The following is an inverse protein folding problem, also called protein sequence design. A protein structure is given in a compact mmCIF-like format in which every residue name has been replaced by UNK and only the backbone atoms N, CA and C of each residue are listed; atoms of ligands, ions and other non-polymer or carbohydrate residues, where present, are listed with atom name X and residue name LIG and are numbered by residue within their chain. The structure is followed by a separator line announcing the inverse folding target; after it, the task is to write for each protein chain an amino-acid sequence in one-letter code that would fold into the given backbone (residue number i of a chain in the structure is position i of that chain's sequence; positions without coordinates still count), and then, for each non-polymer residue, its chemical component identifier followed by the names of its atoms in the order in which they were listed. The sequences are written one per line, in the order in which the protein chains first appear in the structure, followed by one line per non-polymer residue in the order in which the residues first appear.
data_IF_292059266364
#
_entry.id   IF_292059266364
#
_cell.length_a   1.000
_cell.length_b   1.000
_cell.length_c   1.000
_cell.angle_alpha   90.00
_cell.angle_beta   90.00
_cell.angle_gamma   90.00
#
_symmetry.space_group_name_H-M   'P 1'
#
loop_
_entity.id
_entity.type
_entity.pdbx_description
1 polymer ?
#
# COMPACT_ATOMS: atom_id res chain seq x y z
N UNK A 1 -11.31 17.73 -8.95
CA UNK A 1 -10.04 18.23 -7.90
C UNK A 1 -9.50 16.96 -7.56
N UNK A 2 -9.83 16.07 -7.68
CA UNK A 2 -9.24 14.66 -7.39
C UNK A 2 -7.99 13.86 -8.30
N UNK A 3 -7.71 14.51 -9.44
CA UNK A 3 -6.88 14.34 -10.57
C UNK A 3 -5.68 15.52 -10.16
N UNK A 4 -5.76 16.58 -9.15
CA UNK A 4 -5.13 17.56 -8.88
C UNK A 4 -3.73 16.72 -7.25
N UNK A 5 -4.75 16.63 -6.48
CA UNK A 5 -4.24 15.59 -5.58
C UNK A 5 -3.74 14.68 -5.51
N UNK A 6 -3.76 14.05 -6.50
CA UNK A 6 -2.88 12.63 -6.90
C UNK A 6 -1.81 12.54 -7.95
N UNK A 7 -2.17 14.23 -8.87
CA UNK A 7 -0.42 14.28 -9.05
C UNK A 7 0.26 15.39 -7.78
N UNK A 8 -0.33 15.92 -6.94
CA UNK A 8 0.26 16.69 -5.55
C UNK A 8 1.05 15.54 -4.78
N UNK A 9 0.34 14.45 -4.50
CA UNK A 9 0.95 13.33 -3.41
C UNK A 9 2.00 13.04 -4.64
N UNK A 10 2.21 12.53 -5.70
CA UNK A 10 2.98 11.66 -6.92
C UNK A 10 4.28 12.99 -6.29
N UNK A 11 3.77 13.74 -6.55
CA UNK A 11 5.25 14.77 -7.02
C UNK A 11 5.21 14.94 -5.75
N UNK A 12 4.96 14.85 -4.71
CA UNK A 12 5.22 14.80 -3.20
C UNK A 12 6.43 13.90 -2.82
N UNK A 13 5.57 12.80 -3.17
CA UNK A 13 6.21 11.52 -3.02
C UNK A 13 7.80 11.14 -3.71
N UNK A 14 7.74 11.75 -5.08
CA UNK A 14 8.85 11.43 -5.89
C UNK A 14 9.91 12.57 -5.37
N UNK A 15 9.54 13.41 -4.83
CA UNK A 15 10.51 14.59 -4.42
C UNK A 15 11.20 14.07 -3.16
N UNK A 16 10.42 13.57 -2.35
CA UNK A 16 11.18 13.19 -0.91
C UNK A 16 12.25 11.83 -1.38
N UNK A 17 10.92 11.10 -2.38
CA UNK A 17 11.96 9.84 -2.63
C UNK A 17 13.65 9.80 -3.60
N UNK A 18 13.63 10.95 -4.88
CA UNK A 18 15.21 11.14 -5.33
C UNK A 18 15.71 12.24 -4.66
N UNK A 19 15.03 12.84 -3.55
CA UNK A 19 15.72 14.19 -2.51
C UNK A 19 17.18 12.81 -1.86
N UNK A 20 16.12 11.70 -1.04
CA UNK A 20 16.90 10.74 -0.41
C UNK A 20 17.60 9.80 -1.00
N UNK A 21 17.51 9.77 -2.34
CA UNK A 21 18.76 8.61 -3.09
C UNK A 21 19.72 9.58 -3.55
N UNK A 22 19.56 10.90 -4.12
CA UNK A 22 20.77 11.29 -4.47
C UNK A 22 21.14 12.07 -2.87
N UNK A 23 20.68 12.11 -1.56
CA UNK A 23 21.52 12.34 -0.67
C UNK A 23 22.18 10.83 -0.50
N UNK A 24 21.65 9.91 -0.38
CA UNK A 24 23.04 8.93 -0.47
C UNK A 24 24.32 8.78 -1.22
N UNK A 25 23.80 9.03 -2.50
CA UNK A 25 24.76 8.46 -3.34
C UNK A 25 26.23 9.58 -2.61
N UNK A 26 25.54 11.46 -2.52
CA UNK A 26 26.32 12.65 -1.93
C UNK A 26 26.97 12.22 -0.82
N UNK A 27 26.16 11.91 0.36
CA UNK A 27 26.93 11.27 1.95
C UNK A 27 28.05 10.38 1.49
N UNK A 28 27.56 9.46 1.08
CA UNK A 28 28.81 8.18 1.08
C UNK A 28 29.77 8.61 0.34
N UNK A 29 29.54 9.76 -0.72
CA UNK A 29 31.07 10.08 -1.70
C UNK A 29 31.59 11.27 -0.95
N UNK A 30 30.88 12.11 -0.15
CA UNK A 30 31.79 13.06 1.26
C UNK A 30 32.35 12.29 2.22
N UNK A 31 31.57 10.68 2.79
CA UNK A 31 32.34 9.93 3.53
C UNK A 31 33.73 9.47 3.13
N UNK A 32 33.74 9.46 2.01
CA UNK A 32 34.75 9.07 1.18
C UNK A 32 35.95 9.90 0.78
N UNK A 33 36.05 10.99 1.61
CA UNK A 33 36.10 12.45 0.46
C UNK A 33 36.56 12.56 -0.83
N UNK A 34 35.38 12.14 -1.35
CA UNK A 34 35.37 12.03 -2.83
C UNK A 34 34.85 13.70 -3.09
N UNK A 35 35.13 14.15 -4.12
CA UNK A 35 34.67 15.94 -4.67
C UNK A 35 33.58 15.51 -5.07
N UNK A 36 32.05 16.15 -4.46
CA UNK A 36 30.95 16.06 -5.66
C UNK A 36 30.83 17.59 -6.11
N UNK A 37 30.95 17.81 -7.49
CA UNK A 37 30.84 19.07 -7.99
C UNK A 37 29.30 19.55 -7.98
N UNK A 38 28.30 18.97 -8.52
CA UNK A 38 26.48 19.12 -8.31
C UNK A 38 26.03 18.58 -7.37
N UNK A 39 24.77 18.67 -6.62
CA UNK A 39 23.67 18.46 -6.09
C UNK A 39 22.27 18.79 -6.53
N UNK A 40 21.48 18.18 -7.12
CA UNK A 40 20.65 18.76 -7.54
C UNK A 40 19.25 18.15 -7.26
N UNK A 41 18.07 18.47 -6.64
CA UNK A 41 16.63 18.11 -6.34
C UNK A 41 15.87 18.58 -7.83
N UNK A 42 15.71 17.42 -8.52
CA UNK A 42 15.36 17.60 -9.99
C UNK A 42 16.41 17.82 -11.43
N UNK A 43 15.89 17.82 -12.47
CA UNK A 43 16.56 18.05 -13.84
C UNK A 43 16.57 19.66 -13.88
N UNK A 44 17.91 20.09 -14.63
CA UNK A 44 17.73 21.60 -14.48
C UNK A 44 18.13 21.88 -16.17
N UNK A 45 17.79 20.92 -16.57
CA UNK A 45 17.77 21.61 -18.44
C UNK A 45 17.41 23.12 -18.74
N UNK A 46 18.69 23.71 -19.56
CA UNK A 46 19.12 25.58 -19.66
C UNK A 46 18.68 26.13 -18.62
N UNK A 47 18.04 25.91 -17.14
CA UNK A 47 17.97 26.96 -16.07
C UNK A 47 17.53 25.90 -14.55
N UNK A 48 18.09 26.48 -13.52
CA UNK A 48 17.66 26.04 -12.11
C UNK A 48 17.10 27.19 -11.50
N UNK A 49 15.83 26.71 -11.01
CA UNK A 49 14.96 27.40 -10.46
C UNK A 49 15.67 28.31 -9.22
N UNK A 50 16.78 27.93 -8.45
CA UNK A 50 17.50 28.31 -7.28
C UNK A 50 18.69 27.26 -6.89
N UNK A 51 19.83 28.20 -7.17
CA UNK A 51 21.07 27.26 -6.65
C UNK A 51 22.45 28.28 -6.53
N UNK A 52 22.96 27.52 -5.80
CA UNK A 52 23.78 28.32 -4.28
C UNK A 52 25.33 27.19 -4.43
N UNK A 53 26.52 27.98 -4.39
CA UNK A 53 27.48 27.29 -3.87
C UNK A 53 28.42 27.39 -2.83
N UNK A 54 28.55 26.20 -2.28
CA UNK A 54 29.48 26.20 -1.16
C UNK A 54 30.47 24.69 -1.01
N UNK A 55 31.82 25.57 -0.96
CA UNK A 55 32.94 24.69 -1.07
C UNK A 55 33.23 24.11 -2.47
N UNK A 56 33.04 22.95 -2.88
CA UNK A 56 33.04 22.64 -3.90
C UNK A 56 32.10 21.99 -4.97
N UNK A 57 31.13 22.31 -3.56
CA UNK A 57 29.61 21.55 -4.37
C UNK A 57 28.72 22.96 -4.43
N UNK A 58 27.99 22.65 -5.96
CA UNK A 58 27.36 23.64 -6.11
C UNK A 58 25.69 22.99 -6.01
N UNK A 59 24.79 23.16 -4.85
CA UNK A 59 23.92 22.99 -5.03
C UNK A 59 22.42 23.64 -5.70
N UNK A 60 21.14 22.68 -5.88
CA UNK A 60 20.55 23.43 -6.94
C UNK A 60 18.99 22.74 -6.68
N UNK A 61 17.95 23.41 -7.70
CA UNK A 61 16.53 22.64 -7.60
C UNK A 61 16.38 22.84 -8.91
N UNK A 62 16.40 22.11 -9.92
CA UNK A 62 15.87 22.00 -11.45
C UNK A 62 14.12 22.36 -11.38
N UNK A 63 13.98 22.78 -12.11
CA UNK A 63 12.19 22.63 -12.76
C UNK A 63 11.67 21.43 -13.13
N UNK A 64 12.31 20.58 -14.13
CA UNK A 64 11.85 19.28 -14.70
C UNK A 64 11.87 18.10 -13.21
N UNK A 65 10.52 17.48 -12.83
CA UNK A 65 10.85 16.58 -11.75
C UNK A 65 10.98 15.48 -11.94
N UNK A 66 11.35 15.24 -13.27
CA UNK A 66 11.70 13.55 -13.44
C UNK A 66 13.07 12.96 -12.68
N UNK A 67 13.41 13.55 -12.03
CA UNK A 67 14.65 13.11 -11.16
C UNK A 67 15.44 14.15 -10.75
N UNK A 68 16.36 13.40 -9.74
CA UNK A 68 17.70 14.45 -9.59
C UNK A 68 19.03 13.69 -9.77
N UNK A 69 19.93 14.60 -9.92
CA UNK A 69 21.18 14.19 -10.12
C UNK A 69 22.22 14.57 -8.99
N UNK A 70 23.87 13.84 -8.70
CA UNK A 70 24.89 14.14 -8.00
C UNK A 70 25.96 13.93 -9.15
N UNK A 71 26.76 14.87 -8.94
CA UNK A 71 27.64 14.91 -9.94
C UNK A 71 29.13 14.90 -9.52
N UNK A 72 29.66 13.74 -9.55
CA UNK A 72 30.51 12.92 -8.17
C UNK A 72 31.85 12.74 -9.52
N UNK A 73 32.84 13.75 -8.91
CA UNK A 73 33.93 13.91 -9.52
C UNK A 73 34.79 12.69 -9.85
N UNK A 74 34.98 12.59 -11.28
CA UNK A 74 35.59 11.05 -11.90
C UNK A 74 35.03 9.62 -11.65
N UNK A 75 33.50 10.41 -11.55
CA UNK A 75 32.56 8.94 -11.77
C UNK A 75 32.15 9.37 -13.49
N UNK A 76 31.45 8.18 -14.32
CA UNK A 76 30.85 8.57 -15.57
C UNK A 76 29.67 8.51 -15.11
N UNK A 77 28.99 9.52 -15.25
CA UNK A 77 27.48 9.51 -15.26
C UNK A 77 26.46 9.60 -16.77
N UNK A 78 25.02 9.96 -16.40
CA UNK A 78 24.72 10.51 -17.54
C UNK A 78 25.05 12.06 -18.46
N UNK A 79 26.26 12.88 -18.03
CA UNK A 79 26.54 13.78 -17.99
C UNK A 79 27.62 13.92 -18.73
N UNK A 80 28.17 12.25 -19.30
CA UNK A 80 29.24 12.09 -19.77
C UNK A 80 30.34 13.04 -19.91
N UNK A 81 31.25 13.46 -19.28
CA UNK A 81 32.47 14.27 -18.98
C UNK A 81 33.59 13.74 -19.17
N UNK A 82 33.78 13.03 -20.83
CA UNK A 82 34.82 12.88 -21.45
C UNK A 82 36.12 13.16 -21.25
N UNK A 83 36.08 14.84 -21.30
CA UNK A 83 37.13 15.61 -20.89
C UNK A 83 37.99 15.01 -19.32
N UNK A 84 36.81 15.19 -18.58
CA UNK A 84 37.61 15.06 -17.30
C UNK A 84 38.45 13.70 -17.12
N UNK A 85 37.67 12.72 -17.75
CA UNK A 85 37.95 11.19 -17.66
C UNK A 85 39.56 10.86 -18.62
N UNK A 86 39.69 12.18 -19.72
CA UNK A 86 41.26 11.91 -20.51
C UNK A 86 42.17 12.86 -19.38
N UNK A 87 42.17 13.19 -18.57
CA UNK A 87 42.74 14.10 -17.63
C UNK A 87 43.65 12.53 -16.67
N UNK A 88 44.81 12.55 -16.02
CA UNK A 88 44.92 11.30 -14.93
C UNK A 88 44.45 11.88 -13.84
N UNK A 89 43.83 10.47 -13.10
CA UNK A 89 43.46 10.51 -12.13
C UNK A 89 43.41 11.55 -10.93
N UNK A 90 42.33 11.73 -9.96
CA UNK A 90 43.04 12.46 -9.14
C UNK A 90 42.54 12.40 -7.36
N UNK A 91 43.13 12.64 -6.46
CA UNK A 91 43.51 11.69 -5.38
C UNK A 91 41.85 11.55 -5.01
N UNK A 92 40.92 12.79 -4.94
CA UNK A 92 39.76 12.90 -4.48
C UNK A 92 38.45 12.37 -5.56
N UNK A 93 39.24 12.22 -7.01
CA UNK A 93 37.80 11.67 -7.80
C UNK A 93 37.91 9.96 -7.53
N UNK A 94 36.01 9.57 -7.74
CA UNK A 94 35.79 8.57 -7.62
C UNK A 94 36.46 7.28 -7.98
N UNK A 95 36.86 7.10 -9.02
CA UNK A 95 38.26 6.46 -10.17
C UNK A 95 39.58 6.31 -9.28
N UNK A 96 39.96 6.92 -8.26
CA UNK A 96 41.18 6.89 -7.50
C UNK A 96 40.74 5.82 -6.34
N UNK A 97 39.30 5.66 -6.04
CA UNK A 97 39.23 4.84 -4.87
C UNK A 97 39.41 3.41 -4.55
N UNK A 98 39.28 2.50 -3.73
CA UNK A 98 38.93 1.33 -3.46
C UNK A 98 37.43 1.17 -3.88
N UNK A 99 37.73 -0.10 -4.41
CA UNK A 99 36.62 -1.25 -5.29
C UNK A 99 35.28 -1.03 -3.95
N UNK A 100 35.60 -1.55 -2.73
CA UNK A 100 34.61 -1.43 -2.06
C UNK A 100 33.93 0.21 -1.77
N UNK A 101 34.74 1.48 -1.70
CA UNK A 101 34.50 2.50 -1.11
C UNK A 101 33.80 2.94 -2.35
N UNK A 102 33.64 2.75 -3.79
CA UNK A 102 32.92 2.67 -4.58
C UNK A 102 31.62 2.08 -4.87
N UNK A 103 32.09 0.81 -4.60
CA UNK A 103 30.58 0.43 -4.07
C UNK A 103 29.57 1.14 -3.28
N UNK A 104 29.72 1.17 -2.27
CA UNK A 104 29.45 2.27 -0.96
C UNK A 104 28.58 3.60 -1.68
N UNK A 105 29.71 4.08 -3.17
CA UNK A 105 28.76 5.49 -2.96
C UNK A 105 28.00 4.97 -4.43
N UNK A 106 28.41 3.72 -5.12
CA UNK A 106 27.26 3.40 -5.90
C UNK A 106 25.98 3.31 -5.37
N UNK A 107 26.03 2.12 -4.31
CA UNK A 107 24.74 1.51 -3.53
C UNK A 107 23.92 2.50 -2.61
N UNK A 108 24.74 3.61 -2.66
CA UNK A 108 24.67 4.85 -1.39
C UNK A 108 23.00 5.28 -1.69
N UNK A 109 22.42 5.60 -3.04
CA UNK A 109 21.11 5.58 -2.95
C UNK A 109 20.21 4.74 -3.03
N UNK A 110 20.49 3.73 -3.21
CA UNK A 110 19.44 2.40 -2.91
C UNK A 110 19.38 2.46 -1.59
N UNK A 111 20.76 2.36 -0.51
CA UNK A 111 20.57 1.78 0.59
C UNK A 111 19.43 3.00 1.38
N UNK A 112 19.89 4.27 0.95
CA UNK A 112 19.32 5.19 1.75
C UNK A 112 17.58 5.12 1.80
N UNK A 113 17.14 5.09 0.58
CA UNK A 113 15.60 4.58 0.22
C UNK A 113 15.27 3.57 0.90
N UNK A 114 16.28 2.52 0.94
CA UNK A 114 15.62 1.03 2.01
C UNK A 114 15.12 1.56 3.43
N UNK A 115 16.77 2.60 3.90
CA UNK A 115 16.57 3.24 5.28
C UNK A 115 15.33 4.11 5.32
N UNK A 116 15.11 4.80 4.35
CA UNK A 116 14.17 6.01 4.59
C UNK A 116 12.61 4.91 4.66
N UNK A 117 12.23 3.89 3.85
CA UNK A 117 11.10 2.67 3.89
C UNK A 117 10.75 2.16 5.75
N UNK A 118 11.92 1.67 5.62
CA UNK A 118 12.09 1.26 7.37
C UNK A 118 11.72 2.63 8.36
N UNK A 119 12.45 4.12 8.02
CA UNK A 119 11.89 4.78 8.71
C UNK A 119 9.91 5.13 8.93
N UNK A 120 9.75 4.97 8.10
CA UNK A 120 8.70 5.55 7.45
C UNK A 120 7.34 4.48 8.02
N UNK A 121 7.99 3.33 7.95
CA UNK A 121 7.01 2.37 8.15
C UNK A 121 6.79 2.30 9.87
N UNK A 122 8.08 2.68 10.47
CA UNK A 122 7.80 2.38 11.88
C UNK A 122 7.23 4.06 12.43
N UNK A 123 7.53 4.79 11.91
CA UNK A 123 6.11 6.23 12.04
C UNK A 123 5.01 5.90 11.65
N UNK A 124 4.33 5.43 10.69
CA UNK A 124 3.24 5.00 10.73
C UNK A 124 2.68 3.82 11.46
N UNK A 125 3.53 3.11 11.65
CA UNK A 125 2.73 1.96 13.13
C UNK A 125 2.96 2.71 14.52
N UNK A 126 3.87 3.75 14.86
CA UNK A 126 3.83 4.87 15.93
C UNK A 126 2.68 5.46 16.12
N UNK A 127 2.64 6.11 14.65
CA UNK A 127 1.99 7.43 14.86
C UNK A 127 -0.08 7.10 14.18
N UNK A 128 -0.33 5.76 13.80
CA UNK A 128 -1.47 5.51 13.99
C UNK A 128 -2.07 4.20 13.97
N UNK A 129 -0.92 3.18 14.64
CA UNK A 129 -0.52 2.05 15.27
C UNK A 129 -0.76 0.96 13.65
N UNK A 130 -1.48 -0.31 13.82
CA UNK A 130 -1.30 -1.50 12.85
C UNK A 130 -2.72 -1.65 13.00
N UNK A 131 -3.51 -1.78 11.37
CA UNK A 131 -4.88 -2.02 11.68
C UNK A 131 -4.82 -3.37 10.86
N UNK A 132 -5.47 -4.38 11.34
CA UNK A 132 -5.29 -5.44 10.78
C UNK A 132 -7.05 -6.27 11.61
N UNK A 133 -7.35 -6.97 10.43
CA UNK A 133 -8.16 -8.34 10.93
C UNK A 133 -7.54 -9.75 11.27
N UNK A 134 -7.46 -10.05 12.38
CA UNK A 134 -7.05 -11.83 12.58
C UNK A 134 -7.69 -12.57 12.87
N UNK A 135 -7.17 -13.24 11.54
CA UNK A 135 -7.85 -14.67 11.30
C UNK A 135 -7.92 -15.54 12.02
N UNK A 136 -7.14 -15.63 13.36
CA UNK A 136 -7.26 -16.64 13.99
C UNK A 136 -8.69 -16.43 15.32
N UNK A 137 -8.74 -15.16 15.54
CA UNK A 137 -9.62 -15.06 16.09
C UNK A 137 -11.33 -14.69 15.36
N UNK A 138 -11.26 -15.01 14.18
CA UNK A 138 -12.65 -14.83 12.93
C UNK A 138 -13.77 -15.98 13.60
N UNK A 139 -15.13 -15.81 13.88
CA UNK A 139 -15.32 -16.68 14.68
C UNK A 139 -16.52 -17.00 13.66
N UNK A 140 -16.64 -16.32 12.17
CA UNK A 140 -17.91 -16.04 11.81
C UNK A 140 -17.26 -16.76 9.91
N UNK A 141 -15.84 -16.78 9.81
CA UNK A 141 -15.16 -17.53 8.74
C UNK A 141 -15.33 -16.70 7.65
N UNK A 142 -15.07 -16.62 6.49
CA UNK A 142 -14.97 -15.78 5.02
C UNK A 142 -16.05 -16.16 4.06
N UNK A 143 -15.89 -15.31 3.69
CA UNK A 143 -16.51 -15.48 2.29
C UNK A 143 -16.13 -15.56 0.95
N UNK A 144 -16.43 -16.63 0.49
CA UNK A 144 -15.81 -16.96 -0.89
C UNK A 144 -16.54 -16.46 -2.32
N UNK A 145 -15.83 -15.92 -3.50
CA UNK A 145 -16.34 -16.12 -4.82
C UNK A 145 -16.92 -17.45 -5.27
N UNK A 146 -17.43 -17.57 -6.59
CA UNK A 146 -17.93 -18.72 -7.40
C UNK A 146 -16.52 -19.86 -7.61
N UNK A 147 -15.24 -19.18 -8.31
CA UNK A 147 -14.42 -19.62 -8.32
C UNK A 147 -13.63 -20.18 -7.36
N UNK A 148 -13.74 -19.43 -6.18
CA UNK A 148 -13.25 -20.39 -4.70
C UNK A 148 -14.05 -20.99 -4.43
N UNK A 149 -15.20 -21.39 -4.45
CA UNK A 149 -15.97 -22.20 -3.75
C UNK A 149 -16.16 -23.58 -4.80
N UNK A 150 -15.76 -23.12 -6.51
CA UNK A 150 -15.25 -24.58 -7.47
C UNK A 150 -14.16 -25.45 -7.08
N UNK A 151 -13.31 -24.37 -6.38
CA UNK A 151 -11.87 -25.16 -5.54
C UNK A 151 -12.53 -25.75 -4.66
N UNK A 152 -13.54 -25.79 -3.58
CA UNK A 152 -13.73 -26.42 -2.63
C UNK A 152 -14.16 -25.72 -1.30
N UNK A 153 -14.00 -24.33 -1.38
CA UNK A 153 -14.17 -23.52 -0.26
C UNK A 153 -15.72 -23.36 -0.03
N UNK A 154 -15.88 -22.69 1.19
CA UNK A 154 -17.49 -22.66 1.85
C UNK A 154 -17.69 -21.24 2.39
N UNK A 155 -18.48 -20.34 2.26
CA UNK A 155 -18.81 -19.41 2.98
C UNK A 155 -18.73 -19.68 4.50
N UNK A 156 -18.60 -19.40 5.37
CA UNK A 156 -18.04 -19.51 6.68
C UNK A 156 -16.88 -20.78 7.21
N UNK A 157 -15.90 -21.12 6.13
CA UNK A 157 -14.46 -21.68 6.53
C UNK A 157 -13.65 -20.66 7.34
N UNK A 158 -13.19 -21.19 8.17
CA UNK A 158 -12.47 -20.52 8.86
C UNK A 158 -10.80 -20.78 8.53
N UNK A 159 -9.82 -19.98 8.15
CA UNK A 159 -8.56 -20.18 7.37
C UNK A 159 -7.86 -20.58 8.65
N UNK A 160 -7.27 -21.61 8.52
CA UNK A 160 -6.14 -21.78 9.43
C UNK A 160 -4.45 -21.51 8.86
N UNK A 161 -4.53 -22.60 8.06
CA UNK A 161 -3.10 -22.83 7.72
C UNK A 161 -2.88 -23.40 5.87
N UNK A 162 -2.02 -22.72 5.71
CA UNK A 162 -1.69 -22.58 4.16
C UNK A 162 -0.20 -23.83 3.89
N UNK A 163 -0.51 -25.01 3.47
CA UNK A 163 0.40 -26.05 3.63
C UNK A 163 1.17 -26.40 5.49
N UNK A 164 1.90 -26.20 5.82
CA UNK A 164 2.27 -25.54 7.31
C UNK A 164 2.41 -24.54 8.05
N UNK A 165 1.77 -23.23 7.37
CA UNK A 165 1.95 -22.01 7.37
C UNK A 165 0.99 -21.62 8.07
N UNK A 166 0.40 -21.43 9.14
CA UNK A 166 -0.48 -20.53 9.81
C UNK A 166 -0.59 -19.42 9.23
N UNK A 167 -2.09 -18.59 8.83
CA UNK A 167 -2.74 -17.62 8.87
C UNK A 167 -2.73 -16.93 9.76
N UNK A 168 -2.52 -15.90 10.11
CA UNK A 168 -2.59 -14.63 11.08
C UNK A 168 -3.24 -13.70 10.94
N UNK A 169 -3.44 -12.68 9.86
CA UNK A 169 -3.89 -11.53 9.18
C UNK A 169 -4.82 -12.16 7.88
N UNK A 170 -5.84 -11.05 7.96
CA UNK A 170 -6.74 -10.92 6.33
C UNK A 170 -5.53 -9.79 5.60
N UNK A 171 -5.24 -10.05 4.30
CA UNK A 171 -4.64 -9.71 3.45
C UNK A 171 -3.93 -9.99 2.29
N UNK A 172 -3.36 -8.88 1.62
CA UNK A 172 -2.65 -9.64 0.35
C UNK A 172 -1.71 -11.06 0.21
N UNK A 173 -0.75 -11.18 1.35
CA UNK A 173 0.18 -12.01 2.64
C UNK A 173 -0.84 -13.40 2.58
N UNK A 174 -2.13 -13.52 3.21
CA UNK A 174 -2.88 -14.66 3.19
C UNK A 174 -3.52 -14.97 1.69
N UNK A 175 -3.74 -13.95 0.55
CA UNK A 175 -4.19 -13.94 -0.74
C UNK A 175 -2.71 -14.75 -1.07
N UNK A 176 -1.87 -14.37 -1.05
CA UNK A 176 -0.27 -14.77 -1.58
C UNK A 176 -0.65 -16.42 -1.49
N UNK A 177 -0.32 -16.47 0.07
CA UNK A 177 -0.31 -17.22 1.16
C UNK A 177 -1.08 -19.34 0.03
N UNK A 178 -2.28 -18.33 0.18
CA UNK A 178 -3.22 -19.66 -0.39
C UNK A 178 -2.98 -19.37 -2.19
N UNK A 179 -3.10 -18.74 -2.78
CA UNK A 179 -2.44 -19.24 -4.03
C UNK A 179 -1.14 -19.88 -4.15
N UNK A 180 -0.17 -19.31 -3.56
CA UNK A 180 1.27 -20.69 -3.07
C UNK A 180 1.29 -22.12 -2.71
N UNK A 181 0.27 -22.08 -1.81
CA UNK A 181 0.04 -23.47 -1.38
C UNK A 181 -0.74 -24.62 -2.47
N UNK A 182 -0.58 -25.77 -1.76
CA UNK A 182 -0.73 -27.14 -2.66
C UNK A 182 -2.10 -27.64 -1.68
N UNK A 183 -2.14 -27.09 -0.26
CA UNK A 183 -3.27 -27.27 0.52
C UNK A 183 -3.66 -25.98 1.03
N UNK A 184 -4.70 -25.64 1.61
CA UNK A 184 -5.55 -25.38 2.80
C UNK A 184 -6.02 -25.54 3.36
N UNK A 185 -5.46 -25.49 4.76
CA UNK A 185 -6.62 -26.31 5.84
C UNK A 185 -7.06 -25.14 6.35
N UNK A 186 -8.35 -25.15 6.27
CA UNK A 186 -9.87 -24.69 7.02
C UNK A 186 -10.52 -25.35 8.16
N UNK A 187 -11.22 -24.54 9.01
CA UNK A 187 -12.23 -25.17 10.31
C UNK A 187 -13.78 -24.85 9.45
N UNK A 188 -14.14 -25.70 9.23
CA UNK A 188 -15.58 -25.80 8.65
C UNK A 188 -16.30 -26.60 9.83
N UNK A 189 -17.49 -26.07 9.98
CA UNK A 189 -18.44 -26.87 11.01
C UNK A 189 -17.88 -27.50 12.30
N UNK A 190 -16.57 -26.94 12.90
CA UNK A 190 -15.82 -27.34 14.10
C UNK A 190 -14.96 -28.36 13.55
N UNK A 191 -14.75 -29.30 12.51
CA UNK A 191 -13.35 -29.78 11.61
C UNK A 191 -12.62 -29.52 10.63
N UNK A 192 -11.14 -29.31 10.69
CA UNK A 192 -10.22 -29.86 10.04
C UNK A 192 -10.78 -30.51 8.63
N UNK A 193 -10.76 -29.59 7.64
CA UNK A 193 -10.83 -29.97 6.24
C UNK A 193 -9.80 -29.69 5.15
N UNK A 194 -9.12 -30.40 4.30
CA UNK A 194 -8.25 -29.61 3.04
C UNK A 194 -8.94 -29.37 2.15
N UNK A 195 -8.30 -28.24 1.66
CA UNK A 195 -8.39 -27.46 -0.02
C UNK A 195 -7.37 -27.77 -0.43
N UNK A 196 -7.53 -28.83 -1.34
CA UNK A 196 -6.60 -28.63 -2.69
C UNK A 196 -6.48 -27.43 -3.61
N UNK A 197 -5.37 -27.03 -3.71
CA UNK A 197 -5.28 -25.64 -4.39
C UNK A 197 -5.18 -25.95 -5.66
N UNK A 198 -5.47 -25.51 -6.88
CA UNK A 198 -5.06 -25.84 -8.49
C UNK A 198 -3.91 -25.04 -9.10
N UNK A 199 -2.64 -25.95 -9.65
CA UNK A 199 -1.69 -25.38 -9.93
C UNK A 199 -1.84 -23.95 -11.09
N UNK A 200 -3.07 -24.11 -11.96
CA UNK A 200 -3.59 -23.01 -12.52
C UNK A 200 -3.97 -21.59 -11.41
N UNK A 201 -4.19 -21.75 -10.07
CA UNK A 201 -4.70 -20.54 -9.54
C UNK A 201 -3.29 -19.50 -9.90
N UNK A 202 -3.94 -18.32 -9.85
CA UNK A 202 -2.65 -17.04 -9.88
C UNK A 202 -2.99 -15.40 -9.44
N UNK A 203 -2.27 -15.37 -8.59
CA UNK A 203 -2.59 -13.79 -7.73
C UNK A 203 -2.74 -12.91 -8.35
N UNK A 204 -2.31 -12.81 -9.47
CA UNK A 204 -2.58 -11.81 -10.88
C UNK A 204 -4.32 -12.15 -10.97
N UNK A 205 -5.23 -12.97 -11.43
CA UNK A 205 -6.14 -13.88 -11.48
C UNK A 205 -7.00 -13.38 -10.67
N UNK A 206 -6.82 -13.92 -9.26
CA UNK A 206 -7.69 -13.87 -8.25
C UNK A 206 -7.64 -12.34 -7.34
N UNK A 207 -6.72 -11.74 -7.48
CA UNK A 207 -6.31 -10.24 -7.09
C UNK A 207 -7.51 -9.12 -8.13
N UNK A 208 -7.34 -9.48 -9.42
CA UNK A 208 -8.70 -8.67 -10.23
C UNK A 208 -9.92 -8.98 -10.08
N UNK A 209 -10.25 -10.12 -9.93
CA UNK A 209 -11.59 -11.07 -9.43
C UNK A 209 -12.86 -9.96 -8.81
N UNK A 210 -14.03 -9.95 -9.52
CA UNK A 210 -15.14 -9.04 -8.71
C UNK A 210 -16.62 -10.22 -8.67
N UNK A 211 -16.82 -10.49 -7.64
CA UNK A 211 -16.83 -10.65 -6.55
C UNK A 211 -15.42 -10.85 -5.98
N UNK A 212 -14.74 -10.33 -4.89
CA UNK A 212 -13.52 -10.87 -4.72
C UNK A 212 -13.19 -12.11 -4.12
N UNK A 213 -12.30 -12.97 -4.73
CA UNK A 213 -11.67 -14.07 -4.31
C UNK A 213 -12.10 -14.58 -2.58
N UNK A 214 -12.09 -14.05 -1.70
CA UNK A 214 -11.86 -14.28 -0.55
C UNK A 214 -12.18 -13.13 -0.16
N UNK A 215 -13.21 -12.95 0.67
CA UNK A 215 -13.48 -11.56 1.48
C UNK A 215 -13.69 -12.10 3.21
N UNK A 216 -13.74 -11.14 4.35
CA UNK A 216 -13.71 -11.90 5.40
C UNK A 216 -15.74 -11.29 5.97
N UNK A 217 -15.82 -12.64 6.50
CA UNK A 217 -17.54 -12.53 7.37
C UNK A 217 -17.22 -11.35 8.80
N UNK A 218 -16.77 -9.89 8.21
CA UNK A 218 -16.77 -9.41 9.72
C UNK A 218 -18.04 -8.89 10.29
N UNK A 219 -17.90 -8.96 11.55
CA UNK A 219 -19.08 -8.47 12.58
C UNK A 219 -19.78 -7.01 12.30
N UNK A 220 -21.17 -7.31 12.27
CA UNK A 220 -21.83 -6.14 11.90
C UNK A 220 -22.03 -5.45 13.05
N UNK A 221 -20.85 -4.98 13.36
CA UNK A 221 -20.31 -4.08 14.68
C UNK A 221 -19.79 -2.99 14.65
N UNK A 222 -20.64 -2.05 15.11
CA UNK A 222 -20.36 -0.27 14.61
C UNK A 222 -18.99 -0.06 15.20
N UNK A 223 -17.79 0.61 15.27
CA UNK A 223 -16.63 1.01 15.86
C UNK A 223 -16.93 2.56 16.07
N UNK A 224 -16.80 3.28 14.93
CA UNK A 224 -17.12 4.71 14.61
C UNK A 224 -18.62 4.89 13.71
N UNK A 225 -18.76 6.15 13.78
CA UNK A 225 -19.98 6.91 12.99
C UNK A 225 -19.34 8.01 12.66
N UNK A 226 -18.91 8.32 11.36
CA UNK A 226 -18.65 9.65 11.01
C UNK A 226 -19.79 11.15 11.45
N UNK A 227 -19.34 11.56 11.50
CA UNK A 227 -20.40 13.19 11.69
C UNK A 227 -20.97 13.80 11.39
N UNK A 228 -22.10 13.88 11.18
CA UNK A 228 -23.48 14.10 10.25
C UNK A 228 -23.75 13.41 8.74
N UNK A 229 -23.16 12.03 8.99
CA UNK A 229 -23.75 10.85 8.30
C UNK A 229 -24.80 10.59 8.65
N UNK A 230 -25.59 10.29 7.60
CA UNK A 230 -26.71 9.15 7.10
C UNK A 230 -27.27 8.78 8.72
N UNK A 231 -26.21 7.89 9.09
CA UNK A 231 -26.16 7.19 10.70
C UNK A 231 -26.08 7.93 12.10
N UNK A 232 -25.28 8.88 11.98
CA UNK A 232 -25.21 9.84 12.63
C UNK A 232 -26.40 10.25 12.90
N UNK A 233 -27.08 11.15 11.86
CA UNK A 233 -28.30 11.57 12.15
C UNK A 233 -29.65 10.82 12.96
N UNK A 234 -29.52 9.05 12.36
CA UNK A 234 -30.45 8.18 12.90
C UNK A 234 -29.86 7.91 13.97
N UNK A 235 -29.03 8.38 14.44
CA UNK A 235 -28.51 7.88 16.15
C UNK A 235 -27.87 6.55 16.26
N UNK A 236 -27.19 6.19 15.30
CA UNK A 236 -26.34 4.94 15.21
C UNK A 236 -25.05 5.36 16.03
N UNK A 237 -24.73 4.11 17.25
CA UNK A 237 -23.59 4.72 18.13
C UNK A 237 -22.48 3.61 18.07
N UNK A 238 -21.55 4.33 18.41
CA UNK A 238 -20.61 3.08 18.93
C UNK A 238 -20.55 2.16 20.00
N UNK A 239 -20.59 0.80 18.96
CA UNK A 239 -20.66 -0.27 19.90
C UNK A 239 -21.92 -1.18 19.13
N UNK A 240 -22.61 -0.71 18.68
CA UNK A 240 -24.21 -0.90 17.84
C UNK A 240 -23.65 -2.08 16.96
N UNK A 241 -24.67 -3.59 17.42
CA UNK A 241 -24.66 -4.44 16.43
C UNK A 241 -25.61 -4.14 15.43
N UNK A 242 -25.51 -4.16 14.08
CA UNK A 242 -26.22 -3.93 12.91
C UNK A 242 -27.13 -5.27 12.64
N UNK A 243 -28.62 -5.83 12.72
CA UNK A 243 -28.97 -6.97 12.78
C UNK A 243 -29.98 -7.25 11.61
N UNK A 244 -30.47 -6.24 11.20
CA UNK A 244 -31.30 -6.00 9.88
C UNK A 244 -31.43 -4.69 9.58
N UNK A 245 -31.38 -4.53 7.69
CA UNK A 245 -31.71 -3.72 7.24
C UNK A 245 -32.92 -3.74 6.08
N UNK A 246 -34.23 -2.60 6.21
CA UNK A 246 -35.04 -2.73 5.94
C UNK A 246 -35.78 -4.18 5.88
N UNK A 247 -35.80 -4.75 7.22
CA UNK A 247 -36.35 -5.83 7.34
C UNK A 247 -35.50 -7.22 6.96
N UNK A 248 -34.49 -7.02 6.54
CA UNK A 248 -33.71 -7.96 5.68
C UNK A 248 -32.61 -8.48 6.74
N UNK A 249 -32.82 -9.74 7.39
CA UNK A 249 -31.89 -10.21 8.78
C UNK A 249 -29.69 -9.77 8.13
N UNK A 250 -28.79 -9.15 8.91
CA UNK A 250 -27.65 -8.99 8.19
C UNK A 250 -27.13 -10.00 9.76
N UNK A 251 -26.45 -10.64 8.56
CA UNK A 251 -25.54 -11.77 9.67
C UNK A 251 -24.10 -10.84 9.37
N UNK A 252 -23.66 -10.29 8.86
CA UNK A 252 -22.38 -9.98 8.55
C UNK A 252 -21.97 -8.48 8.07
N UNK A 253 -21.49 -7.42 7.93
CA UNK A 253 -20.87 -5.84 7.77
C UNK A 253 -20.64 -6.34 6.15
N UNK A 254 -20.41 -7.43 5.92
CA UNK A 254 -20.67 -7.59 4.11
C UNK A 254 -22.01 -7.41 3.75
N UNK A 255 -22.66 -8.71 4.55
CA UNK A 255 -24.30 -8.11 4.16
C UNK A 255 -24.76 -6.78 4.34
N UNK A 256 -24.49 -6.23 5.31
CA UNK A 256 -24.95 -4.74 5.38
C UNK A 256 -24.50 -3.74 4.01
N UNK A 257 -22.75 -4.11 3.63
CA UNK A 257 -22.62 -3.08 2.56
C UNK A 257 -22.93 -3.27 0.83
N UNK A 258 -23.39 -4.63 1.24
CA UNK A 258 -24.07 -5.11 0.09
C UNK A 258 -25.74 -4.69 0.06
N UNK A 259 -25.98 -4.56 0.94
CA UNK A 259 -27.65 -4.18 0.93
C UNK A 259 -27.77 -2.56 0.37
N UNK A 260 -26.80 -1.92 0.92
CA UNK A 260 -26.60 -0.88 0.70
C UNK A 260 -26.30 -0.28 -0.86
N UNK A 261 -25.49 -1.19 -1.26
CA UNK A 261 -25.23 -1.17 -2.75
C UNK A 261 -26.44 -1.63 -3.84
N UNK A 262 -27.17 -2.71 -3.53
CA UNK A 262 -28.54 -3.25 -4.01
C UNK A 262 -29.04 -1.88 -3.83
N UNK A 263 -29.32 -0.80 -2.96
CA UNK A 263 -30.43 0.26 -3.11
C UNK A 263 -29.89 1.27 -3.78
N UNK A 264 -28.25 1.24 -3.81
CA UNK A 264 -28.13 2.86 -4.95
C UNK A 264 -28.22 1.97 -6.04
N UNK A 265 -27.77 0.79 -6.67
CA UNK A 265 -28.31 0.73 -7.84
C UNK A 265 -29.63 0.04 -8.43
N UNK A 266 -30.62 -0.09 -7.59
CA UNK A 266 -31.82 0.32 -7.89
C UNK A 266 -32.62 1.53 -7.94
N UNK A 267 -31.93 2.75 -7.37
CA UNK A 267 -32.24 4.11 -7.41
C UNK A 267 -31.64 4.30 -8.90
N UNK A 268 -30.12 3.77 -9.41
CA UNK A 268 -29.92 4.39 -10.61
C UNK A 268 -30.33 3.94 -11.68
N UNK A 269 -31.43 2.34 -11.50
CA UNK A 269 -32.06 2.03 -12.32
C UNK A 269 -33.67 2.50 -12.67
N UNK A 270 -34.00 3.35 -11.39
CA UNK A 270 -35.23 4.28 -11.11
C UNK A 270 -34.89 5.01 -10.95
N UNK A 271 -34.65 6.15 -11.35
CA UNK A 271 -34.47 7.74 -10.37
C UNK A 271 -35.67 8.56 -9.86
N UNK A 272 -36.91 7.82 -10.39
CA UNK A 272 -38.12 8.78 -10.00
C UNK A 272 -38.59 7.97 -8.48
N UNK A 273 -38.20 6.96 -8.23
CA UNK A 273 -38.11 6.37 -6.74
C UNK A 273 -37.14 6.23 -5.77
N UNK A 274 -35.89 7.23 -6.21
CA UNK A 274 -34.66 7.12 -5.28
C UNK A 274 -34.88 7.69 -4.12
N UNK A 275 -36.01 8.11 -3.72
CA UNK A 275 -36.24 8.95 -2.60
C UNK A 275 -36.89 7.74 -1.62
N UNK A 276 -37.35 6.42 -1.99
CA UNK A 276 -37.89 5.82 -1.61
C UNK A 276 -36.85 4.67 -1.35
N UNK A 277 -35.80 4.60 -2.33
CA UNK A 277 -34.66 3.13 -1.42
C UNK A 277 -33.77 4.46 -0.90
N UNK A 278 -33.42 5.78 -0.81
CA UNK A 278 -32.91 6.27 0.23
C UNK A 278 -33.50 6.46 1.73
N UNK A 279 -34.50 6.34 1.88
CA UNK A 279 -35.62 5.92 2.95
C UNK A 279 -35.25 4.33 4.20
N UNK A 280 -34.29 4.10 4.44
CA UNK A 280 -33.92 2.61 5.43
C UNK A 280 -34.26 2.80 6.85
N UNK A 281 -35.30 1.51 7.17
CA UNK A 281 -34.78 0.83 8.65
C UNK A 281 -33.80 -0.09 8.59
N UNK A 282 -33.12 0.92 9.93
CA UNK A 282 -31.89 -0.33 10.30
C UNK A 282 -32.26 -0.89 12.02
N UNK A 283 -32.15 -2.23 11.95
CA UNK A 283 -32.57 -2.88 13.29
C UNK A 283 -31.15 -2.95 13.98
N UNK A 284 -30.94 -2.16 15.21
CA UNK A 284 -29.78 -2.38 15.79
C UNK A 284 -29.88 -3.10 17.34
N UNK A 285 -28.69 -3.63 18.17
CA UNK A 285 -28.71 -4.03 19.01
C UNK A 285 -27.78 -3.22 19.34
N UNK A 286 -28.26 -2.21 20.87
CA UNK A 286 -27.33 -1.30 21.50
C UNK A 286 -25.96 -1.97 22.17
N UNK A 287 -24.97 -1.57 22.60
CA UNK A 287 -23.87 -1.93 23.62
C UNK A 287 -24.96 -2.33 24.69
N UNK A 288 -25.89 -1.52 25.13
CA UNK A 288 -26.30 -1.87 26.28
C UNK A 288 -27.38 -3.26 26.13
N UNK A 289 -27.71 -3.99 25.45
CA UNK A 289 -28.25 -5.26 24.87
C UNK A 289 -30.16 -4.59 24.68
N UNK A 290 -30.28 -3.78 24.39
CA UNK A 290 -31.44 -3.44 23.52
C UNK A 290 -31.83 -3.15 22.24
N UNK A 291 -32.76 -4.11 21.92
CA UNK A 291 -33.00 -3.61 20.64
C UNK A 291 -34.08 -2.69 19.50
N UNK A 292 -33.05 -2.30 18.45
CA UNK A 292 -33.65 -0.31 18.48
C UNK A 292 -33.84 -0.45 16.93
N UNK A 293 -34.85 0.14 16.34
CA UNK A 293 -34.99 0.40 15.04
C UNK A 293 -35.17 1.57 14.44
N UNK A 294 -33.90 1.98 13.61
CA UNK A 294 -33.72 3.33 13.65
C UNK A 294 -34.44 3.78 12.21
N UNK A 295 -35.06 5.08 11.90
CA UNK A 295 -35.00 5.23 10.44
C UNK A 295 -33.56 5.97 9.72
N UNK A 296 -33.05 5.38 8.83
CA UNK A 296 -31.92 6.07 8.28
C UNK A 296 -32.12 7.25 6.96
N UNK A 297 -32.15 8.28 6.81
CA UNK A 297 -32.17 8.50 5.26
C UNK A 297 -30.93 8.70 4.66
N UNK A 298 -30.43 8.18 3.47
CA UNK A 298 -29.42 8.29 3.37
C UNK A 298 -29.39 9.24 1.87
N UNK A 299 -27.84 9.44 1.84
CA UNK A 299 -27.60 10.68 0.84
C UNK A 299 -27.02 10.12 -0.67
N UNK A 300 -26.96 11.10 -1.22
CA UNK A 300 -26.81 11.01 -2.74
C UNK A 300 -25.74 9.55 -3.31
N UNK A 301 -25.06 9.54 -2.45
CA UNK A 301 -24.36 8.28 -2.57
C UNK A 301 -24.33 7.16 -1.87
N UNK A 302 -25.58 6.72 -1.28
CA UNK A 302 -26.27 5.87 -0.39
C UNK A 302 -24.95 5.06 0.79
N UNK A 303 -24.19 6.00 1.32
CA UNK A 303 -23.41 5.48 2.25
C UNK A 303 -23.62 5.68 3.72
N UNK A 304 -23.98 5.01 4.58
CA UNK A 304 -24.49 5.31 5.87
C UNK A 304 -23.93 5.82 6.45
N UNK A 305 -22.10 5.97 6.53
CA UNK A 305 -20.67 6.67 6.97
C UNK A 305 -20.70 5.98 8.66
N UNK A 306 -20.90 4.47 9.02
CA UNK A 306 -20.24 4.19 9.65
C UNK A 306 -19.07 2.88 9.30
N UNK A 307 -18.36 2.76 10.22
CA UNK A 307 -17.31 2.04 9.89
C UNK A 307 -17.24 1.08 11.11
N UNK A 308 -16.73 -0.24 10.42
CA UNK A 308 -16.44 -1.78 11.54
C UNK A 308 -15.33 -1.28 11.97
N UNK A 309 -14.88 -2.15 13.42
CA UNK A 309 -13.61 -2.33 14.02
C UNK A 309 -12.66 -2.81 13.47
N UNK A 310 -11.68 -2.63 12.63
CA UNK A 310 -10.38 -3.37 12.93
C UNK A 310 -9.67 -3.80 14.30
N UNK A 311 -8.64 -4.54 14.48
CA UNK A 311 -8.10 -4.62 15.74
C UNK A 311 -7.06 -3.48 15.15
N UNK A 312 -6.42 -3.33 16.44
CA UNK A 312 -5.01 -2.38 15.90
C UNK A 312 -4.37 -2.20 17.12
N UNK A 313 -2.79 -2.82 16.62
CA UNK A 313 -2.15 -2.70 18.17
C UNK A 313 -1.11 -1.14 17.78
N UNK A 314 -1.04 -0.75 18.78
CA UNK A 314 -0.60 0.88 19.16
C UNK A 314 0.74 0.22 19.54
N UNK A 315 1.92 1.18 18.85
CA UNK A 315 3.26 0.50 18.94
C UNK A 315 3.99 2.22 19.72
N UNK A 316 4.19 2.12 21.19
CA UNK A 316 5.72 3.08 21.55
C UNK A 316 6.71 3.28 20.80
N UNK A 317 6.88 4.72 20.66
CA UNK A 317 8.17 5.23 19.87
C UNK A 317 9.56 4.07 19.40
N UNK A 318 9.96 3.60 20.65
CA UNK A 318 10.56 2.25 20.53
C UNK A 318 10.50 1.42 20.10
N UNK A 319 9.15 0.77 20.56
CA UNK A 319 8.55 -0.37 19.77
C UNK A 319 8.43 -0.60 18.05
N UNK A 320 8.19 0.68 17.81
CA UNK A 320 7.73 0.82 16.47
C UNK A 320 9.12 0.74 15.69
N UNK A 321 9.94 0.29 16.22
CA UNK A 321 11.21 0.74 15.09
C UNK A 321 11.18 -1.20 14.45
N UNK A 322 11.33 -2.24 15.93
CA UNK A 322 11.45 -3.36 15.27
C UNK A 322 10.24 -3.98 14.25
N UNK A 323 9.06 -3.24 15.08
CA UNK A 323 8.03 -3.87 14.05
C UNK A 323 7.87 -3.36 12.61
N UNK A 324 8.15 -1.80 12.12
CA UNK A 324 8.49 -1.43 11.14
C UNK A 324 9.73 -1.86 10.52
N UNK A 325 10.37 -2.15 10.87
CA UNK A 325 11.54 -3.07 9.95
C UNK A 325 11.34 -4.26 9.74
N UNK A 326 10.05 -4.81 10.57
CA UNK A 326 10.22 -6.26 10.02
C UNK A 326 8.97 -6.18 9.27
N UNK A 327 7.80 -5.24 9.35
CA UNK A 327 6.89 -4.91 7.98
C UNK A 327 7.78 -4.40 6.87
N UNK A 328 8.85 -3.27 6.97
CA UNK A 328 9.17 -3.31 5.90
C UNK A 328 10.01 -4.27 4.94
N UNK A 329 10.86 -5.25 5.66
CA UNK A 329 11.18 -6.39 5.62
C UNK A 329 10.32 -7.54 4.70
N UNK A 330 9.32 -7.59 5.30
CA UNK A 330 8.12 -8.31 4.68
C UNK A 330 7.59 -7.50 3.04
N UNK A 331 7.13 -6.58 3.54
CA UNK A 331 7.17 -6.30 1.74
C UNK A 331 7.88 -6.01 1.00
N UNK A 332 9.22 -5.95 1.09
CA UNK A 332 10.20 -6.47 0.50
C UNK A 332 10.11 -7.75 0.19
N UNK A 333 10.15 -8.76 0.65
CA UNK A 333 9.83 -10.64 0.33
C UNK A 333 8.81 -10.43 -0.41
N UNK A 334 7.54 -10.03 -0.01
CA UNK A 334 6.45 -10.42 -0.82
C UNK A 334 6.52 -9.61 -2.22
N UNK A 335 7.36 -8.47 -2.27
CA UNK A 335 7.43 -7.77 -3.87
C UNK A 335 8.61 -8.77 -4.60
N UNK A 336 9.69 -9.28 -4.61
CA UNK A 336 10.26 -9.68 -4.73
C UNK A 336 10.04 -11.48 -5.16
N UNK A 337 8.84 -11.88 -4.30
CA UNK A 337 8.39 -13.12 -4.43
C UNK A 337 7.41 -13.06 -5.71
N UNK A 338 6.12 -11.64 -5.48
CA UNK A 338 5.61 -11.30 -6.41
C UNK A 338 6.57 -11.13 -8.35
N UNK A 339 7.93 -10.92 -7.93
CA UNK A 339 8.37 -10.66 -9.41
C UNK A 339 8.56 -11.62 -10.37
N UNK A 340 8.03 -13.60 -9.89
CA UNK A 340 7.75 -14.31 -10.46
C UNK A 340 6.63 -14.03 -11.49
N UNK A 341 5.61 -13.35 -11.31
CA UNK A 341 4.50 -13.04 -12.22
C UNK A 341 5.29 -12.55 -13.38
N UNK A 342 5.68 -11.49 -12.67
CA UNK A 342 5.70 -10.28 -14.13
C UNK A 342 6.64 -11.14 -15.58
N UNK A 343 7.53 -12.40 -14.86
CA UNK A 343 7.78 -13.27 -16.42
C UNK A 343 6.73 -13.66 -17.26
N UNK A 344 5.40 -13.40 -16.63
CA UNK A 344 4.13 -14.48 -17.11
C UNK A 344 3.77 -13.55 -18.27
N UNK A 345 3.09 -14.42 -19.16
CA UNK A 345 2.03 -13.23 -20.45
C UNK A 345 1.53 -12.40 -19.45
N UNK A 346 0.67 -12.79 -18.81
CA UNK A 346 -0.40 -11.86 -17.95
C UNK A 346 0.59 -10.46 -17.06
N UNK A 347 1.61 -11.14 -16.66
CA UNK A 347 2.08 -10.03 -15.81
C UNK A 347 2.97 -8.92 -16.63
N UNK A 348 3.71 -9.50 -17.53
CA UNK A 348 4.28 -8.22 -18.92
C UNK A 348 3.01 -7.56 -19.22
N UNK A 349 1.74 -7.87 -19.19
CA UNK A 349 0.69 -7.26 -19.86
C UNK A 349 0.22 -6.36 -18.71
N UNK A 350 0.83 -6.56 -17.71
CA UNK A 350 0.05 -5.78 -16.59
C UNK A 350 1.26 -4.83 -15.67
N UNK A 351 2.10 -4.65 -16.61
CA UNK A 351 3.19 -3.63 -15.81
C UNK A 351 2.80 -2.42 -16.53
N UNK A 352 2.39 -1.56 -15.33
CA UNK A 352 1.90 0.23 -15.66
C UNK A 352 3.07 0.86 -15.36
N UNK A 353 2.79 2.38 -16.32
CA UNK A 353 3.67 3.24 -16.31
C UNK A 353 3.56 3.94 -15.22
N UNK A 354 3.87 5.67 -15.09
CA UNK A 354 3.52 6.51 -14.33
C UNK A 354 2.17 6.79 -14.29
N UNK A 355 1.61 6.52 -15.21
CA UNK A 355 -0.48 6.83 -15.21
C UNK A 355 -0.61 5.46 -14.13
N UNK A 356 0.05 3.90 -14.05
CA UNK A 356 -0.65 3.89 -12.76
C UNK A 356 0.25 3.97 -11.52
N UNK A 357 1.32 3.75 -11.15
CA UNK A 357 1.78 4.71 -10.38
C UNK A 357 0.99 5.92 -9.45
N UNK A 358 0.55 6.56 -10.56
CA UNK A 358 -0.61 7.77 -9.82
C UNK A 358 -1.79 7.26 -9.58
N UNK A 359 -2.34 6.48 -10.36
CA UNK A 359 -3.41 5.96 -9.60
C UNK A 359 -3.89 4.83 -8.40
N UNK A 360 -2.72 4.88 -7.80
CA UNK A 360 -2.56 4.03 -6.34
C UNK A 360 -2.83 5.27 -4.82
N UNK A 361 -2.48 6.51 -5.40
CA UNK A 361 -3.10 7.76 -4.55
C UNK A 361 -4.29 7.89 -4.58
N UNK A 362 -4.81 8.05 -3.97
CA UNK A 362 -6.62 8.31 -2.98
C UNK A 362 -6.55 9.84 -3.54
N UNK A 363 -8.03 9.94 -3.88
CA UNK A 363 -8.50 10.86 -4.79
C UNK A 363 -8.65 12.39 -3.59
N UNK A 364 -8.30 11.82 -2.54
CA UNK A 364 -8.47 12.33 -1.27
C UNK A 364 -7.17 12.55 -0.24
N UNK A 365 -6.63 14.04 0.39
CA UNK A 365 -5.38 13.43 0.89
C UNK A 365 -5.43 13.22 2.51
N UNK A 366 -4.83 12.04 2.54
CA UNK A 366 -4.79 11.00 3.64
C UNK A 366 -3.57 10.45 4.23
N UNK A 367 -3.15 11.17 4.79
CA UNK A 367 -1.59 11.14 5.46
C UNK A 367 -1.13 9.60 5.55
N UNK A 368 -2.16 8.34 6.42
CA UNK A 368 -1.60 7.43 6.62
C UNK A 368 -1.12 6.81 5.14
N UNK A 369 -2.35 6.98 4.37
CA UNK A 369 -2.06 6.09 3.16
C UNK A 369 -0.93 6.56 1.96
N UNK A 370 -0.66 7.87 2.20
CA UNK A 370 0.45 8.64 1.64
C UNK A 370 1.53 8.11 1.85
N UNK A 371 2.31 8.21 3.33
CA UNK A 371 3.22 7.52 3.66
C UNK A 371 3.47 6.16 3.13
N UNK A 372 2.39 5.19 3.40
CA UNK A 372 2.56 4.17 3.14
C UNK A 372 2.67 3.68 2.07
N UNK A 373 2.17 4.75 0.67
CA UNK A 373 3.07 4.37 -0.36
C UNK A 373 4.52 4.97 -0.61
N UNK A 374 4.30 6.34 -0.10
CA UNK A 374 5.87 6.77 -0.19
C UNK A 374 6.48 5.80 0.56
N UNK A 375 6.68 4.93 1.63
CA UNK A 375 7.47 3.64 1.98
C UNK A 375 7.72 2.80 1.20
N UNK A 376 6.04 2.06 0.53
CA UNK A 376 6.19 1.27 -1.06
C UNK A 376 7.42 1.27 -2.15
N UNK A 377 6.99 2.41 -2.64
CA UNK A 377 7.57 3.09 -3.73
C UNK A 377 8.94 2.69 -3.67
N UNK A 378 9.57 3.48 -1.93
CA UNK A 378 10.71 3.70 -2.05
C UNK A 378 11.98 2.30 -1.35
N UNK A 379 10.83 1.20 -1.10
CA UNK A 379 11.19 0.03 -1.52
C UNK A 379 11.97 -0.30 -3.16
N UNK A 380 10.49 -0.70 -3.73
CA UNK A 380 10.46 -0.83 -5.06
C UNK A 380 11.51 -0.13 -5.84
N UNK A 381 11.78 1.70 -5.03
CA UNK A 381 12.51 2.04 -6.29
C UNK A 381 14.52 1.15 -5.88
N UNK A 382 14.35 1.01 -4.40
CA UNK A 382 15.83 0.57 -3.89
C UNK A 382 15.55 -0.81 -4.92
N UNK A 383 14.77 -1.58 -4.67
CA UNK A 383 14.76 -3.06 -5.03
C UNK A 383 15.10 -2.87 -6.71
N UNK A 384 14.60 -2.06 -7.15
CA UNK A 384 14.95 -1.85 -8.92
C UNK A 384 16.05 -1.36 -9.05
N UNK A 385 16.67 -0.07 -8.45
CA UNK A 385 18.23 0.16 -8.61
C UNK A 385 19.30 -0.61 -8.44
N UNK A 386 18.89 -1.87 -7.64
CA UNK A 386 20.20 -3.00 -7.06
C UNK A 386 19.92 -3.62 -8.37
N UNK A 387 19.56 -4.05 -9.57
CA UNK A 387 19.19 -4.72 -10.74
C UNK A 387 20.39 -4.41 -12.04
N UNK A 388 21.27 -4.82 -12.65
CA UNK A 388 22.07 -4.54 -13.31
C UNK A 388 20.55 -3.98 -14.78
N UNK A 389 19.82 -2.99 -14.72
CA UNK A 389 19.29 -2.66 -15.81
C UNK A 389 19.96 -1.43 -16.43
N UNK A 390 20.37 -1.59 -17.26
CA UNK A 390 20.92 0.05 -18.04
C UNK A 390 19.95 0.83 -18.02
N UNK A 391 20.42 2.33 -17.26
CA UNK A 391 19.32 3.33 -17.34
C UNK A 391 18.66 3.50 -15.78
N UNK A 392 19.30 2.52 -14.85
CA UNK A 392 19.75 2.71 -13.42
C UNK A 392 20.79 2.37 -12.92
N UNK A 393 20.55 3.20 -11.50
CA UNK A 393 22.25 3.51 -10.93
C UNK A 393 22.90 1.75 -11.03
N UNK A 394 22.01 0.78 -11.51
CA UNK A 394 22.90 -0.52 -11.11
C UNK A 394 23.65 -0.77 -12.22
#
# INVERSE_FOLDING_TARGET
MDILIKIAQLFLCFTILVGIHELGHFLMARAFKIRVEKFYIFFDPWFSLFKFKRGDTEYGLGWLPLGGYVKIAGMIDESMDKEQMAKPPQPWEFRSKPAWQRLLVMIGGVLFNFLLALFIYSMILFTWGDSYYSLPEMDRGMKFNERAQSIGFRDGDILLRADDKPFERYGMDMLRDIVDAKVVTVRRDGREEQVYIPDDLSLLTVGKEQPIFVDMLIPAKVDSVLPGSPAGRAGVQRGDSLIALNGKPLNSWNAFQEGLSSLRDKAAMKPDARAEYADVSLAVVRASGVTDTLHMQLDSTFVAGVVAAPLTDYYSFLSSFPAGITHGVNVLKGYVNDMKYVFSKEGAASLGGFGTIGSIFPTEWNWPRFWEMTAFLSIILAFMNILPIPALDG
#
